data_IF_423805509954
#
_entry.id   IF_423805509954
#
_cell.length_a   1.000
_cell.length_b   1.000
_cell.length_c   1.000
_cell.angle_alpha   90.00
_cell.angle_beta   90.00
_cell.angle_gamma   90.00
#
_symmetry.space_group_name_H-M   'P 1'
#
loop_
_entity.id
_entity.type
_entity.pdbx_description
1 polymer ?
#
# COMPACT_ATOMS: atom_id res chain seq x y z
N UNK A 1 72.15 44.14 -11.11
CA UNK A 1 70.69 43.30 -10.87
C UNK A 1 69.82 42.51 -11.80
N UNK A 2 70.21 41.69 -11.90
CA UNK A 2 69.52 40.56 -12.47
C UNK A 2 68.74 39.84 -11.47
N UNK A 3 67.32 39.73 -11.26
CA UNK A 3 66.44 38.47 -10.51
C UNK A 3 66.16 37.28 -11.85
N UNK A 4 67.22 35.95 -11.51
CA UNK A 4 67.00 34.91 -12.33
C UNK A 4 65.31 34.55 -11.53
N UNK A 5 64.93 35.02 -12.40
CA UNK A 5 63.15 34.24 -12.01
C UNK A 5 63.57 32.87 -12.78
N UNK A 6 63.26 31.78 -11.45
CA UNK A 6 63.36 30.65 -11.37
C UNK A 6 62.04 30.11 -12.36
N UNK A 7 62.39 29.74 -13.48
CA UNK A 7 61.22 28.77 -14.57
C UNK A 7 60.58 27.79 -13.70
N UNK A 8 59.11 27.82 -13.77
CA UNK A 8 58.43 27.44 -12.26
C UNK A 8 57.89 25.94 -13.14
N UNK A 9 58.75 24.79 -12.35
CA UNK A 9 58.62 23.66 -12.58
C UNK A 9 57.17 23.24 -13.26
N UNK A 10 57.28 22.08 -13.89
CA UNK A 10 55.42 21.97 -14.24
C UNK A 10 55.04 20.55 -12.84
N UNK A 11 53.99 20.51 -12.75
CA UNK A 11 53.68 19.76 -11.69
C UNK A 11 53.86 18.66 -11.74
N UNK A 12 54.01 17.77 -12.69
CA UNK A 12 54.39 16.38 -12.75
C UNK A 12 56.08 16.29 -12.60
N UNK A 13 57.12 17.16 -12.94
CA UNK A 13 58.03 17.61 -12.86
C UNK A 13 58.60 17.96 -11.30
N UNK A 14 58.00 18.62 -10.59
CA UNK A 14 57.92 18.18 -9.08
C UNK A 14 57.83 16.73 -8.72
N UNK A 15 56.55 16.66 -9.10
CA UNK A 15 56.51 15.09 -8.36
C UNK A 15 58.12 13.97 -8.98
N UNK A 16 58.25 14.13 -10.04
CA UNK A 16 59.22 13.42 -10.32
C UNK A 16 60.57 13.65 -9.72
N UNK A 17 60.77 14.68 -9.33
CA UNK A 17 61.89 15.23 -8.08
C UNK A 17 61.49 14.87 -6.80
N UNK A 18 60.39 15.03 -6.65
CA UNK A 18 60.10 14.38 -5.16
C UNK A 18 60.54 12.70 -5.26
N UNK A 19 60.12 11.49 -5.88
CA UNK A 19 59.97 10.23 -6.08
C UNK A 19 61.18 10.30 -6.29
N UNK A 20 62.48 10.75 -6.69
CA UNK A 20 64.00 10.44 -6.74
C UNK A 20 64.26 11.01 -5.73
N UNK A 21 63.71 11.47 -4.96
CA UNK A 21 64.61 11.83 -3.55
C UNK A 21 64.19 10.74 -2.58
N UNK A 22 62.59 10.13 -2.46
CA UNK A 22 61.82 9.14 -2.27
C UNK A 22 62.89 7.30 -2.44
N UNK A 23 63.13 7.26 -3.57
CA UNK A 23 63.80 6.36 -4.44
C UNK A 23 65.33 6.02 -3.84
N UNK A 24 66.13 7.71 -3.52
CA UNK A 24 67.63 7.66 -3.44
C UNK A 24 67.69 6.68 -1.46
N UNK A 25 66.40 7.54 -0.92
CA UNK A 25 66.25 7.05 0.51
C UNK A 25 65.82 5.68 0.84
N UNK A 26 65.64 4.74 -0.46
CA UNK A 26 65.56 3.37 -0.62
C UNK A 26 64.11 3.28 0.03
N UNK A 27 63.08 4.15 0.41
CA UNK A 27 61.94 4.28 1.00
C UNK A 27 60.77 3.79 0.11
N UNK A 28 60.27 2.95 -0.26
CA UNK A 28 59.10 2.57 -1.09
C UNK A 28 57.56 3.68 -0.71
N UNK A 29 57.23 4.37 -2.00
CA UNK A 29 56.13 5.19 -1.91
C UNK A 29 54.89 5.12 -0.81
N UNK A 30 54.57 3.35 -0.99
CA UNK A 30 53.62 3.23 0.18
C UNK A 30 54.37 2.82 1.12
N UNK A 31 55.23 2.52 1.97
CA UNK A 31 55.94 2.76 2.96
C UNK A 31 55.71 3.95 3.68
N UNK A 32 56.37 5.06 3.31
CA UNK A 32 56.17 6.60 2.75
C UNK A 32 54.83 7.04 2.93
N UNK A 33 54.25 7.04 2.49
CA UNK A 33 52.36 6.89 2.80
C UNK A 33 51.87 6.29 4.23
N UNK A 34 52.47 5.10 4.28
CA UNK A 34 51.86 4.22 5.54
C UNK A 34 52.68 5.10 6.79
N UNK A 35 53.45 5.77 6.48
CA UNK A 35 54.23 6.40 7.62
C UNK A 35 53.81 7.74 7.94
N UNK A 36 52.71 8.64 6.56
CA UNK A 36 52.49 9.45 6.81
C UNK A 36 50.84 9.47 7.88
N UNK A 37 49.99 8.41 7.25
CA UNK A 37 48.98 7.72 7.58
C UNK A 37 49.02 7.61 9.37
N UNK A 38 50.02 6.98 10.00
CA UNK A 38 50.49 6.55 11.11
C UNK A 38 49.64 7.45 12.26
N UNK A 39 48.57 7.13 13.21
CA UNK A 39 48.37 8.00 13.98
C UNK A 39 49.38 8.72 15.08
N UNK A 40 50.18 7.44 15.30
CA UNK A 40 51.30 7.98 16.37
C UNK A 40 52.43 8.61 15.83
N UNK A 41 52.77 8.48 14.84
CA UNK A 41 53.77 9.53 14.44
C UNK A 41 53.47 11.42 14.33
N UNK A 42 53.39 11.54 15.35
CA UNK A 42 53.23 13.47 15.52
C UNK A 42 53.52 14.22 14.74
N UNK A 43 54.71 13.97 13.97
CA UNK A 43 55.45 14.56 12.79
C UNK A 43 54.75 15.18 11.92
N UNK A 44 54.01 13.90 11.36
CA UNK A 44 53.10 14.05 9.84
C UNK A 44 51.72 14.26 9.75
N UNK A 45 51.57 14.41 10.90
CA UNK A 45 49.90 15.27 11.74
C UNK A 45 49.13 16.15 10.65
N UNK A 46 50.00 16.98 10.02
CA UNK A 46 49.68 18.62 9.46
C UNK A 46 49.26 17.98 8.04
N UNK A 47 50.28 16.52 7.76
CA UNK A 47 50.14 16.35 5.98
C UNK A 47 48.98 14.85 5.82
N UNK A 48 48.43 14.00 7.44
CA UNK A 48 47.29 13.44 7.29
C UNK A 48 46.08 14.44 7.18
N UNK A 49 46.27 15.10 8.04
CA UNK A 49 44.97 16.26 8.14
C UNK A 49 44.66 16.64 6.67
N UNK A 50 45.78 17.34 5.59
CA UNK A 50 45.79 17.74 4.64
C UNK A 50 45.54 16.49 3.59
N UNK A 51 45.77 15.18 3.86
CA UNK A 51 45.14 14.27 3.10
C UNK A 51 43.15 14.43 3.12
N UNK A 52 42.82 13.92 4.17
CA UNK A 52 41.39 14.31 5.00
C UNK A 52 40.40 15.58 4.94
N UNK A 53 41.54 16.45 4.25
CA UNK A 53 40.78 17.93 4.22
C UNK A 53 39.52 17.85 3.42
N UNK A 54 38.56 18.37 3.32
CA UNK A 54 37.19 18.15 2.46
C UNK A 54 37.04 19.70 1.97
N UNK A 55 37.00 19.85 0.52
CA UNK A 55 36.82 21.19 -0.24
C UNK A 55 34.98 21.24 -0.56
N UNK A 56 34.76 22.20 0.05
CA UNK A 56 33.06 22.30 -0.35
C UNK A 56 33.20 22.00 -1.82
N UNK A 57 33.66 22.41 -2.54
CA UNK A 57 33.74 22.54 -4.31
C UNK A 57 34.31 21.47 -4.61
N UNK A 58 35.04 20.29 -4.27
CA UNK A 58 35.61 19.58 -4.92
C UNK A 58 35.45 18.20 -4.25
N UNK A 59 35.47 16.71 -4.87
CA UNK A 59 35.35 15.58 -4.38
C UNK A 59 36.70 15.35 -2.89
N UNK A 60 36.79 15.01 -1.84
CA UNK A 60 37.94 14.96 -1.35
C UNK A 60 38.94 14.08 -2.39
N UNK A 61 40.41 14.06 -2.15
CA UNK A 61 41.44 14.16 -3.48
C UNK A 61 41.56 12.24 -2.78
N UNK A 62 41.43 11.83 -1.35
CA UNK A 62 41.20 10.89 -1.03
C UNK A 62 40.58 9.65 -1.79
N UNK A 63 39.06 9.97 -2.24
CA UNK A 63 38.31 9.80 -3.29
C UNK A 63 38.95 9.15 -4.39
N UNK A 64 39.12 10.45 -5.15
CA UNK A 64 39.94 10.22 -6.21
C UNK A 64 41.14 9.05 -6.47
N UNK A 65 41.59 9.30 -5.12
CA UNK A 65 43.26 8.40 -5.39
C UNK A 65 42.39 7.00 -4.99
N UNK A 66 41.38 6.75 -4.40
CA UNK A 66 40.81 5.25 -4.48
C UNK A 66 40.01 4.81 -5.81
N UNK A 67 39.52 5.67 -6.65
CA UNK A 67 38.86 5.67 -7.66
C UNK A 67 40.43 5.29 -9.20
N UNK A 68 41.16 6.01 -8.48
CA UNK A 68 42.17 5.59 -9.73
C UNK A 68 42.82 3.94 -9.21
N UNK A 69 42.91 3.81 -8.25
CA UNK A 69 43.42 2.44 -7.75
C UNK A 69 41.78 1.01 -7.97
N UNK A 70 40.91 1.77 -7.99
CA UNK A 70 39.64 0.68 -8.14
C UNK A 70 39.56 0.54 -9.80
N UNK A 71 39.49 1.51 -10.50
CA UNK A 71 39.79 1.20 -12.12
C UNK A 71 41.20 0.53 -12.55
N UNK A 72 42.47 0.90 -11.63
CA UNK A 72 43.37 0.18 -12.75
C UNK A 72 43.54 -1.13 -12.19
N UNK A 73 43.87 -1.57 -13.63
CA UNK A 73 43.35 -3.28 -13.79
C UNK A 73 44.08 -4.64 -12.92
N UNK A 74 45.07 -4.22 -12.12
CA UNK A 74 45.71 -4.55 -11.44
C UNK A 74 45.32 -4.29 -9.61
N UNK A 75 45.21 -2.99 -9.54
CA UNK A 75 45.10 -2.41 -8.15
C UNK A 75 43.62 -3.20 -7.77
N UNK A 76 42.57 -2.57 -8.90
CA UNK A 76 40.92 -2.73 -8.86
C UNK A 76 40.66 -4.19 -8.12
N UNK A 77 41.13 -5.38 -8.07
CA UNK A 77 41.18 -7.43 -7.56
C UNK A 77 41.52 -7.13 -6.14
N UNK A 78 43.23 -6.14 -5.94
CA UNK A 78 43.74 -6.28 -4.38
C UNK A 78 42.32 -5.23 -3.51
N UNK A 79 42.49 -3.96 -4.47
CA UNK A 79 41.49 -3.37 -3.78
C UNK A 79 39.77 -3.31 -3.11
N UNK A 80 39.72 -4.12 -3.77
CA UNK A 80 37.84 -5.09 -3.79
C UNK A 80 38.19 -6.20 -2.92
N UNK A 81 39.19 -6.53 -2.75
CA UNK A 81 39.57 -7.79 -1.24
C UNK A 81 39.91 -7.20 -0.28
N UNK A 82 40.54 -5.97 -0.37
CA UNK A 82 40.53 -5.61 1.01
C UNK A 82 39.24 -4.88 1.52
N UNK A 83 38.56 -4.23 0.73
CA UNK A 83 37.28 -3.60 1.15
C UNK A 83 35.99 -4.43 1.23
N UNK A 84 36.24 -6.37 0.67
CA UNK A 84 34.81 -7.49 0.82
C UNK A 84 35.10 -7.62 2.52
N UNK A 85 35.95 -7.20 3.20
CA UNK A 85 36.67 -7.87 4.24
C UNK A 85 35.85 -7.14 5.46
N UNK A 86 36.02 -5.56 5.08
CA UNK A 86 35.36 -4.50 5.95
C UNK A 86 33.94 -4.09 5.28
N UNK A 87 33.50 -4.00 4.07
CA UNK A 87 32.72 -3.86 3.87
C UNK A 87 30.87 -4.32 4.75
N UNK A 88 30.90 -5.45 5.22
CA UNK A 88 30.31 -6.51 5.32
C UNK A 88 30.11 -5.40 7.07
N UNK A 89 30.64 -5.23 7.82
CA UNK A 89 30.28 -4.55 8.75
C UNK A 89 30.10 -3.50 8.98
N UNK A 90 30.43 -2.25 7.50
CA UNK A 90 29.99 -1.30 7.18
C UNK A 90 28.31 -0.84 6.88
N UNK A 91 28.15 -2.18 6.04
CA UNK A 91 26.60 -2.12 5.58
C UNK A 91 26.01 -2.86 6.59
N UNK A 92 26.60 -3.37 7.64
CA UNK A 92 25.85 -4.37 8.40
C UNK A 92 25.04 -3.45 9.74
N UNK A 93 26.49 -2.17 9.99
CA UNK A 93 25.86 -0.93 10.07
C UNK A 93 24.93 0.10 9.74
N UNK A 94 25.17 -0.21 8.36
CA UNK A 94 23.84 1.28 7.98
C UNK A 94 22.40 0.45 7.87
N UNK A 95 22.77 -0.69 7.54
CA UNK A 95 21.11 -1.42 7.93
C UNK A 95 20.67 -1.26 8.60
N UNK A 96 21.20 -2.12 10.05
CA UNK A 96 20.92 -2.08 11.26
C UNK A 96 20.29 -0.56 11.83
N UNK A 97 20.74 0.92 11.46
CA UNK A 97 20.42 1.85 11.64
C UNK A 97 19.12 2.42 10.64
N UNK A 98 19.02 1.97 9.43
CA UNK A 98 17.97 1.95 8.53
C UNK A 98 16.50 0.91 8.88
N UNK A 99 16.78 -0.34 9.82
CA UNK A 99 16.08 -1.24 10.45
C UNK A 99 15.44 -0.30 11.60
N UNK A 100 16.13 0.26 12.15
CA UNK A 100 15.70 1.20 13.40
C UNK A 100 14.58 2.64 13.46
N UNK A 101 15.23 2.89 11.89
CA UNK A 101 14.22 4.26 11.34
C UNK A 101 12.38 3.19 10.97
N UNK A 102 12.95 2.27 10.21
CA UNK A 102 11.47 1.42 9.70
C UNK A 102 10.76 1.08 10.80
N UNK A 103 11.92 0.86 12.12
CA UNK A 103 10.82 0.26 13.26
C UNK A 103 9.90 1.05 13.40
N UNK A 104 10.15 2.27 14.12
CA UNK A 104 9.59 3.88 14.22
C UNK A 104 8.62 4.12 13.61
N UNK A 105 8.70 3.90 12.22
CA UNK A 105 7.51 4.22 11.13
C UNK A 105 6.83 3.31 10.87
N UNK A 106 6.74 1.86 11.02
CA UNK A 106 5.85 0.97 11.55
C UNK A 106 5.51 0.44 12.40
N UNK A 107 5.36 1.95 13.80
CA UNK A 107 5.08 1.15 15.02
C UNK A 107 3.36 1.12 15.04
N UNK A 108 2.78 0.13 15.34
CA UNK A 108 1.34 -0.13 16.18
C UNK A 108 0.82 -0.91 17.13
N UNK A 109 0.18 -0.70 17.06
CA UNK A 109 -0.47 -1.40 18.45
C UNK A 109 -1.82 -2.44 17.73
N UNK A 110 -2.47 -3.12 18.14
CA UNK A 110 -3.52 -4.18 18.31
C UNK A 110 -4.64 -3.30 18.15
N UNK A 111 -4.82 -2.45 18.59
CA UNK A 111 -5.74 -0.93 18.40
C UNK A 111 -5.96 -0.18 17.21
N UNK A 112 -4.36 -0.26 16.55
CA UNK A 112 -4.30 0.58 15.24
C UNK A 112 -4.63 -0.24 14.42
N UNK A 113 -4.99 -1.25 14.40
CA UNK A 113 -5.86 -2.31 13.49
C UNK A 113 -7.38 -2.45 13.62
N UNK A 114 -7.31 -1.07 12.33
CA UNK A 114 -9.18 -0.56 12.49
C UNK A 114 -10.03 -1.39 11.28
N UNK A 115 -11.16 -1.37 11.35
CA UNK A 115 -11.76 -1.91 10.06
C UNK A 115 -11.56 -1.22 9.15
N UNK A 116 -11.50 0.12 8.94
CA UNK A 116 -11.37 1.25 8.09
C UNK A 116 -9.83 0.83 7.25
N UNK A 117 -8.84 0.78 8.27
CA UNK A 117 -7.63 0.51 7.74
C UNK A 117 -7.18 -1.16 7.31
N UNK A 118 -7.80 -1.44 7.42
CA UNK A 118 -8.13 -3.27 6.56
C UNK A 118 -8.97 -2.90 5.26
N UNK A 119 -9.81 -1.99 5.08
CA UNK A 119 -10.54 -1.86 4.03
C UNK A 119 -9.64 -1.37 2.77
N UNK A 120 -8.80 -0.62 3.37
CA UNK A 120 -7.46 0.13 2.15
C UNK A 120 -6.40 -0.16 2.00
N UNK A 121 -6.32 -1.39 2.90
CA UNK A 121 -4.57 -2.18 3.43
C UNK A 121 -4.23 -2.44 2.12
N UNK A 122 -3.14 -2.40 2.02
CA UNK A 122 -2.32 -3.16 0.72
C UNK A 122 -0.83 -3.07 0.76
N UNK A 123 -0.28 -3.80 1.12
CA UNK A 123 1.41 -4.53 1.34
C UNK A 123 2.26 -2.97 0.76
N UNK A 124 1.94 -2.94 -0.40
CA UNK A 124 3.32 -2.56 -1.70
C UNK A 124 2.66 -0.88 -1.09
N UNK A 125 1.44 -0.29 -1.45
CA UNK A 125 1.45 1.10 -1.12
C UNK A 125 2.10 1.19 0.25
N UNK A 126 1.84 0.69 1.31
CA UNK A 126 1.78 0.83 2.61
C UNK A 126 3.79 0.79 3.00
N UNK A 127 4.46 -0.18 2.38
CA UNK A 127 5.68 -0.37 2.64
C UNK A 127 6.44 0.11 1.46
N UNK A 128 5.97 1.03 0.25
CA UNK A 128 7.44 1.48 -0.12
C UNK A 128 7.47 2.46 -0.41
N UNK A 129 6.86 3.71 0.31
CA UNK A 129 6.63 4.90 1.23
C UNK A 129 7.96 4.65 2.09
N UNK A 130 7.75 3.42 3.02
CA UNK A 130 8.55 3.56 4.33
C UNK A 130 9.82 2.82 3.64
N UNK A 131 9.54 1.91 3.16
CA UNK A 131 11.36 1.42 2.68
C UNK A 131 12.17 2.46 1.51
N UNK A 132 11.67 3.56 0.86
CA UNK A 132 11.96 3.81 -0.27
C UNK A 132 12.70 4.90 0.87
N UNK A 133 11.85 5.60 1.99
CA UNK A 133 12.66 7.10 2.74
C UNK A 133 13.89 6.35 3.76
N UNK A 134 13.29 5.34 4.34
CA UNK A 134 14.56 4.81 5.58
C UNK A 134 15.06 3.47 5.59
N UNK A 135 14.74 2.25 4.35
CA UNK A 135 15.77 1.53 4.09
C UNK A 135 16.10 1.46 3.07
N UNK A 136 16.87 1.88 2.18
CA UNK A 136 16.90 2.30 0.74
C UNK A 136 18.27 1.42 0.15
N UNK A 137 18.97 1.29 1.79
CA UNK A 137 20.14 -0.16 1.13
C UNK A 137 20.11 -0.98 1.75
N UNK A 138 19.05 -1.24 2.35
CA UNK A 138 18.74 -2.79 2.46
C UNK A 138 17.76 -3.57 1.41
N UNK A 139 17.00 -2.33 0.84
CA UNK A 139 15.97 -2.36 0.05
C UNK A 139 16.83 -3.18 -1.72
N UNK A 140 18.16 -2.28 -1.81
CA UNK A 140 18.90 -2.38 -3.37
C UNK A 140 19.36 -4.32 -2.65
N UNK A 141 19.77 -4.34 -1.50
CA UNK A 141 20.44 -5.52 -1.14
C UNK A 141 19.27 -7.06 -1.71
N UNK A 142 18.21 -6.79 -1.21
CA UNK A 142 17.50 -7.91 -1.20
C UNK A 142 16.79 -8.13 -2.68
N UNK A 143 16.44 -6.97 -3.24
CA UNK A 143 16.20 -6.59 -4.67
C UNK A 143 17.40 -7.65 -5.15
N UNK A 144 18.88 -7.34 -5.23
CA UNK A 144 19.68 -7.98 -5.76
C UNK A 144 19.55 -9.50 -5.23
N UNK A 145 19.33 -9.49 -4.45
CA UNK A 145 18.99 -11.16 -3.88
C UNK A 145 17.78 -12.04 -5.01
N UNK A 146 16.85 -11.08 -4.82
CA UNK A 146 15.31 -11.56 -5.22
C UNK A 146 15.24 -11.93 -6.48
N UNK A 147 16.09 -11.13 -7.34
CA UNK A 147 16.07 -11.29 -8.68
C UNK A 147 17.29 -11.01 -9.73
N UNK A 148 16.77 -11.74 -10.82
CA UNK A 148 18.72 -12.14 -11.80
C UNK A 148 17.87 -10.96 -12.83
N UNK A 149 19.23 -10.79 -13.78
CA UNK A 149 18.97 -9.96 -14.83
C UNK A 149 18.24 -10.70 -15.73
N UNK A 150 17.95 -11.73 -15.69
CA UNK A 150 17.01 -12.32 -17.01
C UNK A 150 15.39 -12.71 -16.43
N UNK A 151 15.58 -12.76 -14.84
CA UNK A 151 14.36 -12.50 -14.25
C UNK A 151 13.44 -11.05 -14.09
N UNK A 152 14.21 -9.89 -14.43
CA UNK A 152 14.02 -8.46 -14.73
C UNK A 152 13.52 -7.85 -15.76
N UNK A 153 13.94 -9.13 -16.89
CA UNK A 153 13.74 -8.79 -18.65
C UNK A 153 12.04 -9.79 -18.58
N UNK A 154 12.38 -11.04 -17.76
CA UNK A 154 11.51 -11.82 -18.65
C UNK A 154 9.87 -12.21 -18.03
N UNK A 155 10.32 -12.18 -16.10
CA UNK A 155 9.28 -12.17 -15.13
C UNK A 155 8.16 -11.03 -15.65
N UNK A 156 6.57 -11.56 -15.67
CA UNK A 156 5.59 -11.27 -15.45
C UNK A 156 4.84 -11.46 -14.39
N UNK A 157 4.96 -12.34 -13.66
CA UNK A 157 4.59 -12.92 -12.52
C UNK A 157 4.59 -13.10 -11.27
N UNK A 158 5.91 -12.95 -10.48
CA UNK A 158 6.19 -12.38 -10.06
C UNK A 158 7.11 -10.99 -9.41
N UNK A 159 6.13 -10.19 -8.29
CA UNK A 159 6.77 -9.01 -7.61
C UNK A 159 7.84 -9.22 -7.02
N UNK A 160 9.47 -8.91 -7.16
CA UNK A 160 10.04 -8.67 -6.39
C UNK A 160 10.13 -7.66 -5.38
N UNK A 161 9.51 -6.82 -5.83
CA UNK A 161 9.24 -5.60 -4.73
C UNK A 161 8.40 -6.45 -3.37
N UNK A 162 7.07 -6.81 -3.75
CA UNK A 162 6.15 -7.44 -2.42
C UNK A 162 6.87 -8.70 -1.82
N UNK A 163 8.04 -9.30 -2.69
CA UNK A 163 8.75 -9.78 -1.62
C UNK A 163 10.20 -9.58 -0.76
N UNK A 164 10.53 -8.61 -1.05
CA UNK A 164 11.12 -7.24 -0.15
C UNK A 164 10.61 -6.38 0.90
N UNK A 165 9.23 -6.02 0.22
CA UNK A 165 8.56 -5.54 1.41
C UNK A 165 7.97 -6.60 2.64
N UNK A 166 7.54 -7.77 2.38
CA UNK A 166 7.00 -8.67 3.58
C UNK A 166 8.61 -9.11 3.77
N UNK A 167 9.94 -8.98 3.66
CA UNK A 167 11.13 -9.32 4.37
C UNK A 167 11.17 -8.10 5.38
N UNK A 168 11.38 -7.65 5.02
CA UNK A 168 11.60 -6.25 5.66
C UNK A 168 10.62 -5.97 6.70
N UNK A 169 9.28 -6.23 6.30
CA UNK A 169 8.06 -5.94 7.64
C UNK A 169 8.54 -7.40 8.53
N UNK A 170 8.85 -8.37 8.48
CA UNK A 170 9.43 -9.90 8.98
C UNK A 170 10.93 -9.67 9.65
N UNK A 171 11.01 -8.77 9.28
CA UNK A 171 12.87 -8.16 10.01
C UNK A 171 12.65 -7.51 11.51
N UNK A 172 11.46 -6.12 10.49
CA UNK A 172 11.09 -5.32 11.70
C UNK A 172 10.26 -5.63 12.70
N UNK A 173 9.02 -6.85 12.51
CA UNK A 173 8.74 -7.69 13.45
C UNK A 173 9.26 -8.48 14.68
N UNK A 174 10.27 -8.88 13.78
CA UNK A 174 11.70 -9.74 15.34
C UNK A 174 12.18 -8.41 15.91
N UNK A 175 12.47 -7.52 15.38
CA UNK A 175 12.74 -6.33 15.91
C UNK A 175 11.98 -5.75 17.16
N UNK A 176 11.04 -5.88 16.80
CA UNK A 176 9.62 -5.28 17.70
C UNK A 176 8.17 -5.85 17.53
N UNK A 177 7.79 -6.62 18.67
CA UNK A 177 6.16 -6.99 18.59
C UNK A 177 5.29 -5.83 18.17
N UNK A 178 5.41 -4.48 18.23
CA UNK A 178 4.63 -3.50 17.58
C UNK A 178 4.56 -3.34 16.06
N UNK A 179 5.56 -3.86 15.28
CA UNK A 179 5.52 -3.83 13.78
C UNK A 179 4.48 -4.65 13.16
N UNK A 180 2.70 -4.19 13.50
CA UNK A 180 1.84 -5.12 13.53
C UNK A 180 1.13 -4.82 11.68
N UNK A 181 1.48 -3.79 10.85
CA UNK A 181 0.85 -3.46 9.98
C UNK A 181 1.01 -4.47 8.71
N UNK A 182 1.96 -5.05 9.09
CA UNK A 182 1.92 -6.67 7.99
C UNK A 182 1.12 -7.90 8.59
N UNK A 183 1.95 -7.88 9.91
CA UNK A 183 1.94 -9.33 10.18
C UNK A 183 0.62 -9.03 11.31
N UNK A 184 -0.92 -8.51 11.34
CA UNK A 184 -1.77 -8.25 11.77
C UNK A 184 -2.59 -8.29 10.51
N UNK A 185 -3.06 -7.74 9.67
CA UNK A 185 -3.55 -8.00 7.94
C UNK A 185 -3.18 -9.88 7.54
N UNK A 186 -2.16 -9.85 7.78
CA UNK A 186 -1.39 -11.21 7.32
C UNK A 186 -2.44 -12.66 7.92
N UNK A 187 -2.19 -12.26 9.43
CA UNK A 187 -3.12 -13.16 10.14
C UNK A 187 -4.09 -13.37 10.24
N UNK A 188 -5.07 -12.37 9.79
CA UNK A 188 -6.17 -12.56 9.33
C UNK A 188 -7.06 -12.80 8.32
N UNK A 189 -5.94 -12.78 7.12
CA UNK A 189 -5.94 -13.46 5.94
C UNK A 189 -6.00 -15.23 5.88
N UNK A 190 -4.82 -15.46 6.69
CA UNK A 190 -5.07 -16.79 7.12
C UNK A 190 -5.95 -17.51 8.03
N UNK A 191 -6.76 -16.74 8.65
CA UNK A 191 -7.83 -17.11 9.77
C UNK A 191 -9.06 -17.33 9.06
N UNK A 192 -9.00 -16.27 7.78
CA UNK A 192 -10.47 -16.36 7.08
C UNK A 192 -10.50 -17.31 6.36
N UNK A 193 -8.87 -18.19 5.86
CA UNK A 193 -8.85 -18.69 5.24
C UNK A 193 -8.79 -20.41 5.49
N UNK A 194 -9.03 -20.16 7.02
CA UNK A 194 -9.11 -21.38 7.86
C UNK A 194 -7.79 -22.21 8.17
N UNK A 195 -6.70 -21.45 7.83
CA UNK A 195 -5.62 -21.70 8.73
C UNK A 195 -5.97 -22.19 10.12
N UNK A 196 -5.20 -23.31 10.13
CA UNK A 196 -5.55 -23.75 11.45
C UNK A 196 -4.48 -23.11 12.62
N UNK A 197 -4.96 -23.57 14.04
CA UNK A 197 -4.06 -22.96 14.87
C UNK A 197 -2.80 -23.36 14.81
N UNK A 198 -2.02 -24.30 14.78
CA UNK A 198 -0.34 -24.80 15.01
C UNK A 198 -0.14 -24.03 13.32
N UNK A 199 -0.16 -23.68 12.24
CA UNK A 199 -0.13 -22.96 11.32
C UNK A 199 0.24 -21.61 11.56
N UNK A 200 -0.81 -21.19 12.50
CA UNK A 200 -0.21 -19.51 12.47
C UNK A 200 0.84 -19.18 13.31
N UNK A 201 0.44 -20.20 14.71
CA UNK A 201 1.56 -20.39 15.39
C UNK A 201 3.13 -20.75 15.02
N UNK A 202 3.18 -21.44 13.78
CA UNK A 202 4.01 -21.34 13.41
C UNK A 202 5.15 -20.77 12.55
N UNK A 203 3.96 -20.04 11.78
CA UNK A 203 4.28 -18.62 10.90
C UNK A 203 4.98 -17.39 12.00
N UNK A 204 4.26 -16.68 13.37
CA UNK A 204 3.73 -16.17 14.14
C UNK A 204 5.58 -16.48 14.44
N UNK A 205 6.24 -17.78 14.66
CA UNK A 205 7.67 -17.62 15.03
C UNK A 205 8.56 -17.51 14.09
N UNK A 206 8.02 -17.54 12.97
CA UNK A 206 8.86 -16.95 11.87
C UNK A 206 8.70 -15.46 11.08
N UNK A 207 7.94 -14.94 12.36
CA UNK A 207 7.72 -13.00 12.12
C UNK A 207 6.41 -13.00 10.80
N UNK A 208 6.26 -13.89 10.63
CA UNK A 208 5.44 -13.58 8.95
C UNK A 208 3.80 -13.28 9.52
N UNK A 209 3.62 -13.67 10.44
CA UNK A 209 2.15 -13.19 11.36
C UNK A 209 2.24 -12.74 12.63
N UNK A 210 1.02 -12.42 13.14
CA UNK A 210 0.92 -12.40 14.40
C UNK A 210 0.54 -13.81 15.53
N UNK A 211 0.62 -13.72 16.80
CA UNK A 211 0.04 -15.26 17.63
C UNK A 211 -1.22 -15.56 17.65
N UNK A 212 -2.02 -16.37 17.62
CA UNK A 212 -3.30 -16.46 17.64
C UNK A 212 -3.79 -16.18 18.91
N UNK A 213 -3.48 -15.89 20.40
CA UNK A 213 -3.47 -15.12 21.44
C UNK A 213 -3.86 -13.84 20.93
N UNK A 214 -3.06 -13.21 20.19
CA UNK A 214 -2.83 -11.67 19.30
C UNK A 214 -4.38 -11.55 18.51
N UNK A 215 -4.15 -12.54 17.86
CA UNK A 215 -5.34 -12.56 16.45
C UNK A 215 -6.91 -12.65 17.58
N UNK A 216 -6.74 -13.36 18.76
CA UNK A 216 -8.13 -13.52 19.08
C UNK A 216 -8.59 -12.19 19.88
N UNK A 217 -7.44 -11.23 20.51
CA UNK A 217 -7.45 -10.20 20.81
C UNK A 217 -8.19 -9.17 19.69
N UNK A 218 -7.18 -9.18 18.94
CA UNK A 218 -7.34 -7.94 17.59
C UNK A 218 -9.27 -8.29 17.10
N UNK A 219 -9.03 -9.93 16.90
CA UNK A 219 -11.10 -9.96 16.29
C UNK A 219 -12.01 -9.24 17.64
N UNK A 220 -11.41 -9.48 18.83
CA UNK A 220 -12.28 -8.91 19.57
C UNK A 220 -12.38 -7.37 19.50
N UNK A 221 -11.23 -6.48 19.35
CA UNK A 221 -11.47 -5.26 19.53
C UNK A 221 -12.37 -4.62 17.64
N UNK A 222 -11.99 -5.54 16.96
CA UNK A 222 -12.46 -5.13 15.76
C UNK A 222 -14.14 -5.69 15.58
N UNK A 223 -15.01 -6.40 16.57
CA UNK A 223 -15.59 -6.77 16.59
C UNK A 223 -16.65 -5.66 17.67
N UNK A 224 -16.38 -5.48 18.54
CA UNK A 224 -16.63 -4.18 19.47
C UNK A 224 -16.55 -2.97 18.34
N UNK A 225 -15.44 -2.50 17.87
CA UNK A 225 -15.20 -1.01 16.78
C UNK A 225 -16.77 -2.08 15.99
N UNK A 226 -16.98 -2.83 15.37
CA UNK A 226 -17.55 -3.01 14.42
C UNK A 226 -19.20 -2.70 14.86
N UNK A 227 -19.15 -3.42 16.39
CA UNK A 227 -20.47 -3.08 17.33
C UNK A 227 -20.82 -1.52 17.38
N UNK A 228 -20.22 -0.59 17.62
CA UNK A 228 -20.24 0.67 17.81
C UNK A 228 -20.54 1.35 16.99
N UNK A 229 -19.74 0.76 15.60
CA UNK A 229 -20.26 1.48 14.39
C UNK A 229 -21.65 1.18 13.93
N UNK A 230 -21.78 -0.24 14.35
CA UNK A 230 -23.35 -0.69 13.79
C UNK A 230 -24.57 -0.05 14.78
N UNK A 231 -24.42 0.20 16.29
CA UNK A 231 -24.93 1.08 17.32
C UNK A 231 -25.24 2.65 16.51
N UNK A 232 -24.08 3.36 16.19
CA UNK A 232 -24.03 4.70 15.95
C UNK A 232 -25.02 4.64 14.46
N UNK A 233 -24.63 3.87 13.83
CA UNK A 233 -25.84 4.08 12.47
C UNK A 233 -27.15 3.45 12.89
N UNK A 234 -27.18 2.77 13.46
CA UNK A 234 -28.77 1.87 13.86
C UNK A 234 -29.86 3.19 14.94
N UNK A 235 -28.70 3.85 15.27
CA UNK A 235 -29.44 5.25 15.80
C UNK A 235 -30.26 6.14 14.51
N UNK A 236 -29.74 6.15 13.24
CA UNK A 236 -30.49 7.17 12.51
C UNK A 236 -31.75 6.82 11.99
N UNK A 237 -32.41 7.58 11.26
CA UNK A 237 -33.58 7.10 10.83
C UNK A 237 -33.43 6.09 9.64
N UNK A 238 -34.14 4.94 9.92
CA UNK A 238 -33.65 3.80 9.16
C UNK A 238 -35.03 3.08 8.42
N UNK A 239 -35.00 2.54 7.63
CA UNK A 239 -35.97 1.74 6.69
C UNK A 239 -35.17 0.02 6.52
N UNK A 240 -36.02 -0.83 7.55
CA UNK A 240 -35.49 -2.11 7.41
C UNK A 240 -36.45 -3.11 6.19
N UNK A 241 -35.61 -3.44 5.03
CA UNK A 241 -36.32 -4.30 4.41
C UNK A 241 -35.22 -5.61 4.04
N UNK A 242 -35.80 -6.35 3.24
CA UNK A 242 -35.23 -7.61 3.19
C UNK A 242 -35.30 -7.43 1.28
N UNK A 243 -33.62 -7.84 1.20
CA UNK A 243 -33.63 -7.81 -0.35
C UNK A 243 -32.97 -8.83 -0.65
N UNK A 244 -32.74 -9.45 -1.71
CA UNK A 244 -32.30 -10.68 -2.60
C UNK A 244 -31.18 -10.70 -2.55
N UNK A 245 -30.17 -11.49 -2.25
CA UNK A 245 -28.89 -11.93 -2.32
C UNK A 245 -29.38 -13.28 -3.11
N UNK A 246 -28.06 -13.41 -4.14
CA UNK A 246 -27.77 -14.60 -5.02
C UNK A 246 -26.44 -14.76 -4.26
N UNK A 247 -25.94 -15.73 -4.34
CA UNK A 247 -24.34 -16.10 -4.04
C UNK A 247 -24.22 -17.12 -4.89
N UNK A 248 -23.32 -16.96 -5.91
CA UNK A 248 -22.44 -17.75 -7.08
C UNK A 248 -21.42 -18.72 -6.36
N UNK A 249 -21.59 -19.86 -6.02
CA UNK A 249 -20.88 -21.25 -5.09
C UNK A 249 -20.59 -21.90 -6.06
N UNK A 250 -20.36 -21.73 -7.57
CA UNK A 250 -19.70 -22.88 -8.71
C UNK A 250 -19.53 -22.13 -9.68
N UNK A 251 -18.21 -22.38 -9.98
CA UNK A 251 -17.64 -21.66 -11.59
C UNK A 251 -17.91 -22.45 -12.66
N UNK A 252 -18.75 -23.95 -12.43
CA UNK A 252 -18.88 -24.94 -13.09
C UNK A 252 -19.82 -24.42 -13.97
N UNK A 253 -19.86 -24.99 -15.36
CA UNK A 253 -21.49 -24.50 -16.54
C UNK A 253 -22.74 -25.78 -15.87
N UNK A 254 -21.47 -26.92 -15.91
CA UNK A 254 -22.66 -28.02 -15.26
C UNK A 254 -23.46 -27.86 -14.28
N UNK A 255 -24.62 -28.15 -13.51
CA UNK A 255 -25.17 -28.10 -12.67
C UNK A 255 -25.09 -29.89 -12.38
N UNK A 256 -24.70 -30.45 -11.20
CA UNK A 256 -25.07 -31.77 -11.06
C UNK A 256 -26.11 -32.18 -9.83
N UNK A 257 -26.49 -33.32 -10.02
CA UNK A 257 -27.62 -33.22 -8.81
C UNK A 257 -27.33 -33.55 -7.27
N UNK A 258 -26.43 -34.09 -7.60
CA UNK A 258 -25.48 -34.05 -6.12
C UNK A 258 -24.04 -32.94 -5.33
N UNK A 259 -24.21 -32.07 -6.15
CA UNK A 259 -23.78 -31.07 -6.23
C UNK A 259 -24.02 -29.70 -5.62
N UNK A 260 -23.38 -29.18 -4.95
CA UNK A 260 -23.83 -27.60 -4.38
C UNK A 260 -24.91 -26.83 -5.40
N UNK A 261 -25.96 -26.31 -5.44
CA UNK A 261 -26.34 -25.27 -6.19
C UNK A 261 -25.85 -24.29 -6.33
N UNK A 262 -25.50 -24.20 -8.04
CA UNK A 262 -24.44 -23.29 -8.76
C UNK A 262 -24.78 -21.39 -7.92
N UNK A 263 -25.80 -21.24 -7.72
CA UNK A 263 -26.81 -19.97 -6.97
C UNK A 263 -27.55 -20.62 -6.25
N UNK A 264 -27.00 -20.04 -4.80
CA UNK A 264 -28.06 -19.60 -3.62
C UNK A 264 -28.65 -18.93 -3.40
N UNK A 265 -30.26 -18.38 -3.72
CA UNK A 265 -30.90 -17.21 -3.70
C UNK A 265 -30.85 -17.48 -1.92
N UNK A 266 -31.33 -16.59 -1.41
CA UNK A 266 -31.63 -16.02 -0.13
C UNK A 266 -32.22 -14.55 0.03
N UNK A 267 -32.54 -14.08 1.03
CA UNK A 267 -33.44 -12.61 1.34
C UNK A 267 -32.41 -12.49 2.72
N UNK A 268 -31.76 -11.10 2.37
CA UNK A 268 -31.44 -10.96 3.69
C UNK A 268 -31.56 -9.38 4.15
N UNK A 269 -31.55 -9.17 5.42
CA UNK A 269 -32.06 -7.77 6.27
C UNK A 269 -30.86 -6.48 5.36
N UNK A 270 -31.14 -5.33 5.37
CA UNK A 270 -30.97 -4.56 4.91
C UNK A 270 -31.71 -3.39 5.29
N UNK A 271 -31.19 -2.31 6.54
CA UNK A 271 -30.80 -0.84 6.75
C UNK A 271 -30.90 0.25 5.47
N UNK A 272 -31.81 0.85 5.29
CA UNK A 272 -31.52 2.20 4.19
C UNK A 272 -31.73 3.21 4.91
N UNK A 273 -30.53 4.39 5.03
CA UNK A 273 -30.93 5.56 5.21
C UNK A 273 -31.99 6.36 4.94
N UNK A 274 -32.80 7.01 5.72
CA UNK A 274 -33.99 7.76 5.22
C UNK A 274 -33.53 8.75 4.88
N UNK A 275 -33.80 9.59 3.64
CA UNK A 275 -33.55 10.77 3.23
C UNK A 275 -34.40 11.69 3.98
N UNK A 276 -34.26 12.76 4.53
CA UNK A 276 -34.66 13.78 5.48
C UNK A 276 -35.88 12.89 6.50
N UNK A 277 -35.34 11.73 7.42
CA UNK A 277 -35.94 11.14 8.27
C UNK A 277 -35.93 11.71 9.09
N UNK A 278 -37.20 11.58 9.95
CA UNK A 278 -37.77 12.82 11.29
C UNK A 278 -38.35 11.73 12.60
N UNK A 279 -37.13 11.20 13.25
CA UNK A 279 -37.68 10.15 14.49
C UNK A 279 -39.26 10.56 14.76
N UNK A 280 -39.71 11.92 14.93
CA UNK A 280 -41.42 12.05 15.03
C UNK A 280 -41.88 11.33 14.28
N UNK A 281 -41.66 11.10 13.10
CA UNK A 281 -42.51 10.97 12.45
C UNK A 281 -42.57 9.19 12.25
N UNK A 282 -41.48 8.52 13.14
CA UNK A 282 -41.41 7.00 12.89
C UNK A 282 -41.84 6.55 14.14
N UNK A 283 -42.35 7.41 15.12
CA UNK A 283 -42.81 6.84 16.23
C UNK A 283 -44.19 5.93 16.24
N UNK A 284 -43.85 4.80 16.88
CA UNK A 284 -45.52 3.51 16.74
C UNK A 284 -46.36 4.05 17.53
N UNK A 285 -46.64 4.95 18.51
CA UNK A 285 -47.97 5.40 18.86
C UNK A 285 -48.47 6.29 17.96
N UNK A 286 -47.89 7.34 17.02
CA UNK A 286 -48.92 7.98 16.17
C UNK A 286 -49.53 7.01 15.07
N UNK A 287 -48.51 5.88 14.64
CA UNK A 287 -48.82 5.16 13.87
C UNK A 287 -49.83 3.89 13.81
N UNK A 288 -49.79 3.93 15.60
CA UNK A 288 -51.02 2.68 15.98
C UNK A 288 -52.05 3.55 15.74
N UNK A 289 -52.43 5.13 16.34
CA UNK A 289 -53.41 6.07 16.77
C UNK A 289 -54.17 5.99 14.96
N UNK A 290 -53.32 6.67 14.03
CA UNK A 290 -54.26 6.74 12.60
C UNK A 290 -53.76 5.39 11.78
N UNK A 291 -53.72 4.18 12.32
CA UNK A 291 -53.83 2.81 11.87
C UNK A 291 -55.44 2.51 12.34
N UNK A 292 -55.61 2.61 13.85
CA UNK A 292 -56.85 2.38 14.33
C UNK A 292 -58.18 3.53 14.03
N UNK A 293 -57.85 4.84 13.35
CA UNK A 293 -58.50 5.36 12.61
C UNK A 293 -58.87 5.48 11.46
N UNK A 294 -57.91 4.80 11.04
CA UNK A 294 -58.25 4.47 9.32
C UNK A 294 -59.24 3.87 8.61
N UNK A 295 -59.58 4.56 8.03
CA UNK A 295 -61.00 4.09 7.24
C UNK A 295 -60.87 3.29 5.88
N UNK A 296 -61.84 2.12 5.28
CA UNK A 296 -61.74 1.80 4.38
C UNK A 296 -61.20 2.52 2.98
N UNK A 297 -60.40 1.28 2.30
CA UNK A 297 -60.41 1.89 1.52
C UNK A 297 -61.32 1.97 0.12
N UNK A 298 -61.50 3.71 -0.51
CA UNK A 298 -62.35 3.54 -1.53
C UNK A 298 -61.83 3.38 -2.68
N UNK A 299 -62.82 2.72 -3.69
CA UNK A 299 -62.03 2.54 -4.79
C UNK A 299 -61.82 4.07 -5.71
N UNK A 300 -62.63 4.50 -5.46
CA UNK A 300 -62.61 5.93 -6.15
C UNK A 300 -61.95 7.47 -5.98
N UNK A 301 -61.68 7.26 -4.57
CA UNK A 301 -60.86 8.13 -3.92
C UNK A 301 -59.29 8.14 -3.86
N UNK A 302 -59.25 7.01 -3.36
CA UNK A 302 -58.06 6.25 -2.69
C UNK A 302 -57.28 5.03 -3.81
N UNK A 303 -57.86 4.49 -4.79
CA UNK A 303 -57.29 3.31 -5.54
C UNK A 303 -57.54 4.26 -7.35
N UNK A 304 -58.06 4.36 -7.50
CA UNK A 304 -58.28 5.50 -9.13
C UNK A 304 -57.15 6.09 -9.20
N UNK A 305 -56.38 6.22 -10.22
CA UNK A 305 -55.46 7.27 -10.54
C UNK A 305 -55.82 8.26 -10.67
N UNK A 306 -55.78 9.47 -9.89
CA UNK A 306 -55.46 10.72 -10.57
C UNK A 306 -55.27 10.87 -12.06
N UNK A 307 -56.19 12.26 -12.43
CA UNK A 307 -56.22 12.33 -14.11
C UNK A 307 -54.53 13.02 -13.89
N UNK A 308 -53.78 13.25 -13.40
CA UNK A 308 -52.51 13.62 -13.12
C UNK A 308 -51.89 12.44 -13.18
N UNK A 309 -51.93 11.50 -12.41
CA UNK A 309 -51.30 10.55 -12.30
C UNK A 309 -51.47 9.31 -13.60
N UNK A 310 -52.63 9.52 -14.65
CA UNK A 310 -52.75 8.29 -15.44
C UNK A 310 -51.69 9.50 -16.59
N UNK A 311 -52.04 10.65 -16.56
CA UNK A 311 -51.14 11.21 -17.73
C UNK A 311 -49.77 11.45 -17.37
N UNK A 312 -49.37 11.05 -16.72
CA UNK A 312 -48.04 11.21 -15.77
C UNK A 312 -47.82 9.41 -16.29
N UNK A 313 -48.39 8.51 -16.15
CA UNK A 313 -48.24 6.95 -16.41
C UNK A 313 -48.20 6.95 -17.94
N UNK A 314 -48.90 7.55 -18.47
CA UNK A 314 -49.31 7.30 -20.05
C UNK A 314 -47.58 8.16 -20.77
N UNK A 315 -47.36 8.97 -20.12
CA UNK A 315 -46.19 9.61 -20.62
C UNK A 315 -44.86 8.35 -20.22
N UNK A 316 -44.67 8.17 -19.17
CA UNK A 316 -43.72 6.99 -18.86
C UNK A 316 -43.82 5.88 -19.77
N UNK A 317 -45.41 5.04 -20.12
CA UNK A 317 -45.59 3.93 -21.18
C UNK A 317 -45.16 4.28 -22.38
N UNK A 318 -45.18 5.55 -23.27
CA UNK A 318 -45.22 6.08 -24.29
C UNK A 318 -43.66 5.92 -24.68
N UNK A 319 -42.71 6.22 -23.28
CA UNK A 319 -41.34 6.24 -23.91
C UNK A 319 -40.81 4.94 -23.77
N UNK A 320 -40.51 4.23 -23.04
CA UNK A 320 -40.98 2.51 -22.66
C UNK A 320 -41.27 1.76 -24.19
N UNK A 321 -42.51 2.29 -24.38
CA UNK A 321 -42.96 1.33 -25.70
C UNK A 321 -42.06 1.62 -26.98
N UNK A 322 -41.62 3.22 -27.10
CA UNK A 322 -41.24 3.64 -28.25
C UNK A 322 -39.44 3.12 -27.91
N UNK A 323 -38.81 3.30 -26.87
CA UNK A 323 -37.42 2.67 -26.35
C UNK A 323 -37.73 0.58 -26.77
N UNK A 324 -38.16 -0.12 -26.80
CA UNK A 324 -38.38 -1.13 -26.98
C UNK A 324 -38.62 -1.14 -28.69
N UNK A 325 -39.33 -0.37 -29.39
CA UNK A 325 -39.76 -0.36 -30.87
C UNK A 325 -38.35 0.41 -31.42
N UNK A 326 -37.56 1.49 -30.54
CA UNK A 326 -36.46 1.51 -31.30
C UNK A 326 -34.99 0.55 -31.29
N UNK A 327 -34.80 -0.10 -29.95
CA UNK A 327 -34.13 -1.20 -29.67
C UNK A 327 -34.27 -2.74 -30.40
N UNK A 328 -35.56 -3.30 -30.81
CA UNK A 328 -35.60 -4.31 -31.01
C UNK A 328 -35.74 -4.32 -32.49
N UNK A 329 -36.44 -3.29 -33.29
CA UNK A 329 -37.03 -3.47 -34.95
C UNK A 329 -35.37 -2.18 -35.54
N UNK A 330 -35.55 -3.29 -36.14
CA UNK A 330 -33.68 -3.27 -37.38
C UNK A 330 -33.46 -1.47 -38.11
N UNK A 331 -35.25 -1.41 -38.19
CA UNK A 331 -35.26 -0.19 -39.17
C UNK A 331 -34.95 1.46 -38.52
N UNK A 332 -34.96 1.18 -36.91
CA UNK A 332 -34.60 2.05 -36.18
C UNK A 332 -33.36 2.39 -35.94
N UNK A 333 -32.47 1.07 -36.39
CA UNK A 333 -31.50 0.90 -35.52
C UNK A 333 -30.46 2.01 -35.77
N UNK A 334 -30.23 3.03 -36.55
CA UNK A 334 -29.63 4.37 -36.84
C UNK A 334 -29.69 5.48 -36.08
N UNK A 335 -31.43 5.27 -35.15
CA UNK A 335 -32.00 6.47 -34.45
C UNK A 335 -31.19 6.46 -33.02
N UNK A 336 -30.49 7.80 -32.91
CA UNK A 336 -29.77 7.99 -31.90
C UNK A 336 -30.95 8.93 -30.91
N UNK A 337 -31.46 8.04 -30.38
CA UNK A 337 -32.64 8.46 -29.42
C UNK A 337 -32.44 9.11 -27.88
N UNK A 338 -31.25 8.51 -27.35
CA UNK A 338 -30.94 8.74 -25.81
C UNK A 338 -30.45 9.87 -25.44
N UNK A 339 -30.56 11.07 -26.86
CA UNK A 339 -30.29 12.31 -26.04
C UNK A 339 -31.57 13.56 -26.49
N UNK A 340 -32.72 13.16 -26.80
CA UNK A 340 -33.69 13.73 -26.83
C UNK A 340 -34.99 13.59 -25.56
N UNK A 341 -34.70 15.26 -25.53
CA UNK A 341 -35.67 15.62 -23.84
C UNK A 341 -37.05 14.81 -23.94
N UNK A 342 -37.88 14.61 -25.10
CA UNK A 342 -39.09 14.17 -25.34
C UNK A 342 -39.20 12.13 -24.83
N UNK A 343 -38.22 11.84 -25.29
CA UNK A 343 -37.99 10.48 -24.84
C UNK A 343 -37.12 10.13 -23.86
N UNK A 344 -37.34 10.82 -22.65
CA UNK A 344 -36.56 11.00 -21.73
C UNK A 344 -37.82 10.96 -20.51
N UNK A 345 -37.71 9.86 -18.89
CA UNK A 345 -38.44 9.43 -18.48
C UNK A 345 -38.55 10.77 -17.58
N UNK A 346 -39.92 11.36 -17.33
CA UNK A 346 -40.02 12.68 -16.37
C UNK A 346 -39.83 12.18 -14.66
N UNK A 347 -38.98 12.69 -14.24
CA UNK A 347 -38.61 12.58 -12.53
C UNK A 347 -39.53 13.30 -11.81
N UNK A 348 -40.35 12.01 -11.22
CA UNK A 348 -41.28 12.71 -10.52
C UNK A 348 -41.14 13.21 -8.91
N UNK A 349 -39.50 12.71 -8.48
CA UNK A 349 -39.15 12.93 -7.49
C UNK A 349 -37.66 13.04 -7.66
N UNK A 350 -36.92 14.47 -7.44
CA UNK A 350 -35.62 14.52 -8.36
C UNK A 350 -34.71 14.67 -7.56
N UNK A 351 -34.12 13.66 -7.47
CA UNK A 351 -33.04 13.40 -6.52
C UNK A 351 -31.68 14.65 -6.59
N UNK A 352 -31.13 14.90 -5.63
CA UNK A 352 -29.84 15.86 -5.59
C UNK A 352 -29.07 15.34 -6.87
N UNK A 353 -28.54 15.90 -7.54
CA UNK A 353 -27.60 15.60 -8.71
C UNK A 353 -26.46 14.76 -7.50
N UNK A 354 -25.74 13.51 -8.28
CA UNK A 354 -24.75 12.77 -7.40
C UNK A 354 -25.73 11.92 -6.04
N UNK A 355 -26.57 12.03 -5.73
CA UNK A 355 -27.42 10.94 -4.56
C UNK A 355 -27.19 10.12 -4.46
N UNK A 356 -26.68 9.19 -3.61
CA UNK A 356 -26.71 7.73 -3.71
C UNK A 356 -27.35 7.11 -2.07
N UNK A 357 -27.86 5.97 -2.67
CA UNK A 357 -28.99 5.52 -1.38
C UNK A 357 -27.69 4.71 -0.66
N UNK A 358 -27.71 5.44 0.91
CA UNK A 358 -26.99 4.51 2.10
C UNK A 358 -27.40 3.25 2.45
N UNK A 359 -27.00 2.49 2.45
CA UNK A 359 -27.69 1.00 3.10
C UNK A 359 -26.36 0.18 4.04
N UNK A 360 -26.84 -0.78 4.57
CA UNK A 360 -26.29 -0.95 5.64
C UNK A 360 -27.14 -2.67 5.61
N UNK A 361 -25.72 -3.83 5.34
CA UNK A 361 -26.06 -5.28 5.47
C UNK A 361 -26.25 -5.55 7.19
N UNK A 362 -27.27 -6.24 7.33
CA UNK A 362 -27.38 -6.65 8.54
C UNK A 362 -27.23 -7.89 9.03
N UNK A 363 -25.69 -8.60 9.16
CA UNK A 363 -25.64 -9.91 9.54
C UNK A 363 -25.25 -10.31 10.77
#
# INVERSE_FOLDING_TARGET
NHSSQKKRQSKAERIRNALAIVRDGKISFIDFLSQILDPSEKEFKAYCTAIYSVDDNSPPKLYQLFDLILNDPRGGPLFRRWIEAQAVDVVSSKVYDEMDDVKDALRGTISSITPEFLMTWDINSTMDRIIDKSAPTLHRLLESASQTDRARRENTKKTSTTVCNVIVAQLTNQRSHHSLYLAAPFTITLWTNGASRQTIETLAKCGLCISFSSLTTLLKTLASRSLDRAIQVAQGPHILCYDNINISTSIFVEQRSLAPAKVQSGTFPIIYEVRNGNHEHMRLAPMLGRAQQAFDLTFNADIRPTVNQIKSSRDQFKVHITDILLECCAAFKNYMHRSEPALQHQERRKLPGGYKTKFQKIR
#
